data_IF_270082689927
#
_entry.id   IF_270082689927
#
_cell.length_a   1.000
_cell.length_b   1.000
_cell.length_c   1.000
_cell.angle_alpha   90.00
_cell.angle_beta   90.00
_cell.angle_gamma   90.00
#
_symmetry.space_group_name_H-M   'P 1'
#
loop_
_entity.id
_entity.type
_entity.pdbx_description
1 polymer ?
#
# COMPACT_ATOMS: atom_id res chain seq x y z
N UNK A 1 -7.37 -10.21 27.17
CA UNK A 1 -8.69 -9.28 27.29
C UNK A 1 -8.36 -7.67 27.21
N UNK A 2 -8.48 -6.69 26.70
CA UNK A 2 -8.45 -5.51 26.51
C UNK A 2 -9.71 -4.58 27.17
N UNK A 3 -9.54 -3.53 27.83
CA UNK A 3 -10.44 -2.41 28.88
C UNK A 3 -9.85 -1.47 28.46
N UNK A 4 -11.05 -0.60 28.28
CA UNK A 4 -11.14 1.41 28.56
C UNK A 4 -10.11 1.30 30.19
N UNK A 5 -10.17 2.72 30.53
CA UNK A 5 -9.30 3.05 31.46
C UNK A 5 -10.82 2.83 32.54
N UNK A 6 -12.07 3.26 32.03
CA UNK A 6 -13.30 3.01 32.82
C UNK A 6 -14.01 1.02 32.91
N UNK A 7 -13.20 0.06 32.42
CA UNK A 7 -13.24 -0.98 32.42
C UNK A 7 -13.73 -1.65 32.06
N UNK A 8 -14.54 -1.18 30.81
CA UNK A 8 -15.19 -1.41 29.28
C UNK A 8 -14.46 -2.79 28.35
N UNK A 9 -15.14 -3.57 28.09
CA UNK A 9 -14.04 -4.58 26.76
C UNK A 9 -14.08 -4.07 26.16
N UNK A 10 -13.06 -3.76 25.66
CA UNK A 10 -13.17 -3.34 23.94
C UNK A 10 -12.95 -4.95 22.93
N UNK A 11 -11.99 -5.34 23.63
CA UNK A 11 -11.67 -6.64 22.87
C UNK A 11 -11.11 -7.69 23.71
N UNK A 12 -10.97 -8.77 23.43
CA UNK A 12 -10.64 -9.80 23.62
C UNK A 12 -10.09 -10.88 22.68
N UNK A 13 -8.92 -11.77 22.95
CA UNK A 13 -8.71 -12.85 22.16
C UNK A 13 -10.02 -14.16 22.50
N UNK A 14 -10.18 -15.12 21.29
CA UNK A 14 -11.61 -15.65 20.77
C UNK A 14 -11.10 -16.95 21.23
N UNK A 15 -11.85 -17.47 21.88
CA UNK A 15 -11.89 -19.16 22.37
C UNK A 15 -13.28 -19.70 21.78
N UNK A 16 -13.27 -20.47 20.74
CA UNK A 16 -14.82 -20.96 20.00
C UNK A 16 -14.94 -22.16 20.36
N UNK A 17 -15.21 -22.85 21.93
CA UNK A 17 -15.45 -24.15 21.72
C UNK A 17 -17.08 -24.96 21.13
N UNK A 18 -16.80 -25.79 20.56
CA UNK A 18 -18.55 -26.25 19.63
C UNK A 18 -18.16 -27.15 20.53
N UNK A 19 -19.42 -28.07 20.66
CA UNK A 19 -19.89 -29.31 20.88
C UNK A 19 -19.57 -30.34 20.52
N UNK A 20 -20.12 -29.76 19.03
CA UNK A 20 -19.69 -30.79 18.01
C UNK A 20 -18.10 -31.14 17.64
N UNK A 21 -18.10 -32.60 17.82
CA UNK A 21 -16.98 -33.50 17.76
C UNK A 21 -16.17 -33.07 16.23
N UNK A 22 -16.79 -32.60 15.60
CA UNK A 22 -16.33 -32.97 13.79
C UNK A 22 -15.90 -31.34 13.78
N UNK A 23 -16.03 -30.22 14.66
CA UNK A 23 -15.57 -29.06 14.00
C UNK A 23 -14.08 -28.26 14.72
N UNK A 24 -13.51 -27.70 13.86
CA UNK A 24 -12.15 -27.30 13.86
C UNK A 24 -12.51 -26.04 15.42
N UNK A 25 -11.99 -26.20 16.00
CA UNK A 25 -12.04 -25.40 17.68
C UNK A 25 -10.87 -24.00 16.93
N UNK A 26 -11.42 -23.16 17.56
CA UNK A 26 -10.80 -21.76 17.20
C UNK A 26 -9.94 -21.33 18.72
N UNK A 27 -8.49 -21.52 18.44
CA UNK A 27 -8.07 -21.08 19.66
C UNK A 27 -7.34 -19.48 19.76
N UNK A 28 -7.13 -19.18 20.81
CA UNK A 28 -7.04 -17.64 20.81
C UNK A 28 -6.04 -17.32 20.09
N UNK A 29 -4.81 -18.23 20.06
CA UNK A 29 -3.54 -18.03 19.20
C UNK A 29 -3.45 -19.76 18.30
N UNK A 30 -3.18 -19.69 16.85
CA UNK A 30 -3.13 -20.79 16.27
C UNK A 30 -1.31 -20.70 15.59
N UNK A 31 -0.96 -21.72 15.64
CA UNK A 31 0.57 -21.96 15.22
C UNK A 31 0.43 -22.46 13.64
N UNK A 32 0.70 -22.47 12.90
CA UNK A 32 0.02 -23.26 11.26
C UNK A 32 1.75 -23.31 10.64
N UNK A 33 2.02 -24.89 10.55
CA UNK A 33 3.20 -25.63 10.04
C UNK A 33 1.93 -26.12 8.40
N UNK A 34 2.80 -25.72 7.08
CA UNK A 34 2.53 -26.12 6.33
C UNK A 34 3.58 -27.04 5.56
N UNK A 35 2.53 -28.33 5.30
CA UNK A 35 3.43 -29.28 4.58
C UNK A 35 4.32 -29.73 3.76
N UNK A 36 3.61 -28.60 3.01
CA UNK A 36 4.05 -28.45 1.33
C UNK A 36 5.25 -27.57 0.96
N UNK A 37 5.29 -26.47 2.11
CA UNK A 37 6.42 -26.20 1.87
C UNK A 37 7.10 -25.64 2.92
N UNK A 38 6.92 -26.05 3.99
CA UNK A 38 7.43 -25.63 5.68
C UNK A 38 7.34 -24.41 6.17
N UNK A 39 6.11 -23.44 5.71
CA UNK A 39 5.93 -22.82 5.50
C UNK A 39 5.46 -22.45 6.96
N UNK A 40 5.38 -21.27 8.32
CA UNK A 40 4.65 -21.07 9.22
C UNK A 40 4.15 -20.35 9.51
N UNK A 41 3.13 -19.90 10.08
CA UNK A 41 2.18 -18.77 10.61
C UNK A 41 1.20 -18.67 11.88
N UNK A 42 1.34 -17.38 12.03
CA UNK A 42 0.79 -16.94 13.51
C UNK A 42 -0.34 -16.63 13.39
N UNK A 43 -1.38 -16.77 14.32
CA UNK A 43 -2.39 -16.63 14.00
C UNK A 43 -3.44 -16.12 15.03
N UNK A 44 -3.86 -15.00 15.94
CA UNK A 44 -4.31 -14.61 16.42
C UNK A 44 -6.00 -14.60 16.41
N UNK A 45 -6.60 -14.86 17.09
CA UNK A 45 -7.90 -15.12 17.31
C UNK A 45 -8.28 -13.96 18.10
N UNK A 46 -9.45 -12.71 17.75
CA UNK A 46 -9.74 -11.84 18.36
C UNK A 46 -11.41 -12.16 18.49
N UNK A 47 -12.20 -11.11 19.25
CA UNK A 47 -13.54 -10.84 19.20
C UNK A 47 -13.93 -10.56 18.34
N UNK A 48 -14.63 -10.11 17.53
CA UNK A 48 -15.40 -9.38 17.20
C UNK A 48 -17.13 -8.97 17.56
N UNK A 49 -17.08 -7.97 18.07
CA UNK A 49 -18.41 -7.70 19.36
C UNK A 49 -19.70 -7.51 18.22
N UNK A 50 -21.20 -7.76 18.59
CA UNK A 50 -22.02 -7.31 17.29
C UNK A 50 -22.01 -5.99 17.46
N UNK A 51 -22.13 -5.26 16.39
CA UNK A 51 -22.44 -3.75 16.06
C UNK A 51 -20.86 -3.13 15.67
N UNK A 52 -19.78 -4.29 15.99
CA UNK A 52 -18.53 -3.61 15.86
C UNK A 52 -17.90 -3.28 14.18
N UNK A 53 -17.29 -2.20 13.71
CA UNK A 53 -16.83 -1.58 12.89
C UNK A 53 -15.60 -1.73 12.47
N UNK A 54 -14.58 -2.08 11.68
CA UNK A 54 -13.61 -2.29 11.39
C UNK A 54 -13.28 -1.42 9.94
N UNK A 55 -12.12 -0.65 10.60
CA UNK A 55 -11.79 0.06 9.09
C UNK A 55 -9.99 0.20 9.06
N UNK A 56 -9.48 0.17 7.80
CA UNK A 56 -8.24 0.19 7.58
C UNK A 56 -7.80 -0.63 6.47
N UNK A 57 -6.79 -1.52 6.82
CA UNK A 57 -6.05 -2.36 5.87
C UNK A 57 -4.93 -2.06 4.90
N UNK A 58 -5.55 -0.37 4.36
CA UNK A 58 -4.47 0.18 3.34
C UNK A 58 -5.85 0.22 1.95
N UNK A 59 -5.40 0.54 0.60
CA UNK A 59 -6.35 1.01 0.06
C UNK A 59 -7.15 0.30 -1.14
N UNK A 60 -8.18 0.08 -0.88
CA UNK A 60 -9.17 -1.45 -2.01
C UNK A 60 -10.26 -1.11 -2.16
N UNK A 61 -10.33 -1.31 -3.25
CA UNK A 61 -12.64 -0.82 -3.80
C UNK A 61 -13.33 -2.16 -3.31
N UNK A 62 -12.90 -2.21 -2.29
CA UNK A 62 -14.13 -2.85 -1.45
C UNK A 62 -15.03 -2.38 -0.57
N UNK A 63 -15.82 -2.68 0.37
CA UNK A 63 -16.50 -1.50 1.37
C UNK A 63 -15.73 -1.38 2.86
N UNK A 64 -15.79 -0.01 2.93
CA UNK A 64 -15.31 0.63 3.50
C UNK A 64 -14.94 -0.24 5.18
N UNK A 65 -16.05 -0.41 5.64
CA UNK A 65 -16.36 -1.60 6.84
C UNK A 65 -15.74 -2.80 6.85
N UNK A 66 -14.76 -3.34 6.82
CA UNK A 66 -13.98 -4.56 6.63
C UNK A 66 -14.90 -5.33 7.63
N UNK A 67 -15.92 -5.24 8.15
CA UNK A 67 -16.66 -6.43 8.89
C UNK A 67 -17.29 -7.47 7.43
N UNK A 68 -17.35 -8.78 7.71
CA UNK A 68 -17.87 -9.44 6.38
C UNK A 68 -16.40 -9.79 5.45
N UNK A 69 -15.71 -9.09 5.69
CA UNK A 69 -14.29 -9.41 4.67
C UNK A 69 -13.21 -10.26 4.78
N UNK A 70 -12.54 -10.88 3.87
CA UNK A 70 -11.09 -11.30 4.26
C UNK A 70 -10.29 -10.48 3.76
N UNK A 71 -9.94 -9.50 4.36
CA UNK A 71 -8.69 -8.88 3.48
C UNK A 71 -7.54 -9.24 3.45
N UNK A 72 -6.96 -9.09 2.17
CA UNK A 72 -5.20 -9.36 1.69
C UNK A 72 -4.48 -8.31 1.94
N UNK A 73 -3.39 -8.49 2.39
CA UNK A 73 -3.32 -7.60 3.22
C UNK A 73 -1.42 -8.03 2.26
N UNK A 74 -1.30 -7.61 1.31
CA UNK A 74 0.04 -8.25 0.43
C UNK A 74 -0.12 -7.15 -1.17
N UNK A 75 0.85 -6.50 -0.89
CA UNK A 75 1.58 -6.12 -2.14
C UNK A 75 0.72 -6.81 -4.01
N UNK A 76 -0.19 -6.46 -4.28
CA UNK A 76 -0.78 -6.77 -5.74
C UNK A 76 -0.97 -5.99 -6.58
N UNK A 77 -0.42 -5.96 -7.93
CA UNK A 77 -0.64 -5.13 -8.74
C UNK A 77 -1.75 -5.39 -9.52
N UNK A 78 -2.94 -4.86 -9.12
CA UNK A 78 -4.31 -4.90 -9.47
C UNK A 78 -5.21 -4.71 -11.19
N UNK A 79 -5.37 -5.68 -11.80
CA UNK A 79 -5.93 -5.31 -13.54
C UNK A 79 -7.35 -4.23 -13.14
N UNK A 80 -7.23 -3.40 -12.71
CA UNK A 80 -8.58 -2.56 -12.25
C UNK A 80 -9.33 -2.57 -10.97
N UNK A 81 -10.47 -2.21 -10.74
CA UNK A 81 -11.22 -1.71 -9.32
C UNK A 81 -11.93 -3.26 -9.25
N UNK A 82 -12.01 -4.01 -9.95
CA UNK A 82 -12.71 -5.24 -10.00
C UNK A 82 -12.23 -6.70 -9.08
N UNK A 83 -11.19 -5.57 -8.56
CA UNK A 83 -10.35 -7.14 -7.44
C UNK A 83 -10.43 -6.24 -6.00
N UNK A 84 -9.75 -7.25 -5.24
CA UNK A 84 -9.75 -7.07 -3.84
C UNK A 84 -8.04 -6.27 -3.48
N UNK A 85 -7.60 -6.86 -4.72
CA UNK A 85 -6.27 -6.43 -4.46
C UNK A 85 -5.65 -5.15 -4.90
N UNK A 86 -4.81 -5.15 -3.98
CA UNK A 86 -4.02 -3.33 -3.54
C UNK A 86 -2.40 -3.36 -3.87
N UNK A 87 -2.12 -1.82 -4.60
CA UNK A 87 -0.59 -1.26 -4.21
C UNK A 87 0.07 -1.16 -2.83
N UNK A 88 -1.07 -0.64 -1.81
CA UNK A 88 -0.76 -0.17 -0.87
C UNK A 88 -1.75 -0.92 0.39
N UNK A 89 -1.05 -2.05 0.33
CA UNK A 89 -1.74 -2.58 1.86
C UNK A 89 -1.19 -1.78 3.05
N UNK A 90 -1.77 -1.91 4.51
CA UNK A 90 -1.29 -1.02 5.58
C UNK A 90 -1.56 -2.53 6.64
N UNK A 91 -0.79 -2.89 6.80
CA UNK A 91 -1.24 -3.89 7.95
C UNK A 91 -1.80 -3.13 9.52
N UNK A 92 -2.42 -2.27 9.33
CA UNK A 92 -3.21 -1.61 10.59
C UNK A 92 -4.46 -1.44 10.49
N UNK A 93 -5.43 -1.87 11.46
CA UNK A 93 -6.57 -1.35 11.35
C UNK A 93 -7.06 -0.87 12.67
N UNK A 94 -8.19 -0.26 12.85
CA UNK A 94 -8.63 0.06 14.06
C UNK A 94 -10.60 0.23 13.88
N UNK A 95 -10.86 -0.12 15.25
CA UNK A 95 -12.41 -0.73 15.86
C UNK A 95 -13.40 0.87 16.47
N UNK A 96 -14.40 0.80 15.70
CA UNK A 96 -15.09 2.16 16.29
C UNK A 96 -15.39 2.19 18.24
N UNK A 97 -14.79 0.70 18.57
CA UNK A 97 -15.02 -0.05 19.87
C UNK A 97 -13.63 1.04 20.77
N UNK A 98 -12.59 1.56 20.09
CA UNK A 98 -11.54 2.15 20.63
C UNK A 98 -10.32 1.53 21.10
N UNK A 99 -10.22 0.82 20.05
CA UNK A 99 -8.49 0.67 19.77
C UNK A 99 -8.64 0.11 18.37
N UNK A 100 -6.82 0.02 18.26
CA UNK A 100 -6.01 0.07 16.90
C UNK A 100 -5.11 -1.11 17.08
N UNK A 101 -4.94 -1.91 16.10
CA UNK A 101 -4.04 -2.91 15.70
C UNK A 101 -2.74 -2.97 14.66
N UNK A 102 -1.52 -2.85 14.92
CA UNK A 102 -0.98 -2.35 14.32
C UNK A 102 -0.35 -3.76 14.30
N UNK A 103 0.23 -4.94 12.90
CA UNK A 103 0.81 -6.06 12.72
C UNK A 103 2.26 -5.33 12.23
N UNK A 104 3.53 -5.53 13.11
CA UNK A 104 4.43 -5.12 12.29
C UNK A 104 5.27 -5.98 11.95
N UNK A 105 5.12 -6.11 10.51
CA UNK A 105 5.76 -7.60 9.35
C UNK A 105 5.37 -6.99 8.36
N UNK A 106 6.32 -7.07 7.62
CA UNK A 106 6.30 -7.37 5.97
C UNK A 106 6.08 -8.43 5.34
N UNK A 107 5.91 -9.50 5.84
CA UNK A 107 5.32 -10.82 5.58
C UNK A 107 3.55 -10.80 5.07
N UNK A 108 3.23 -11.23 3.94
CA UNK A 108 1.72 -11.52 3.68
C UNK A 108 1.05 -11.70 4.66
N UNK A 109 -0.31 -11.10 4.61
CA UNK A 109 -1.15 -11.12 5.98
C UNK A 109 -2.64 -11.69 5.31
N UNK A 110 -2.88 -12.10 5.90
CA UNK A 110 -5.03 -12.30 5.40
C UNK A 110 -5.33 -11.72 7.15
N UNK A 111 -6.43 -10.94 7.15
CA UNK A 111 -7.29 -10.51 7.86
C UNK A 111 -8.44 -10.82 7.78
N UNK A 112 -9.01 -11.60 8.59
CA UNK A 112 -10.60 -12.40 8.52
C UNK A 112 -11.51 -11.40 9.16
N UNK A 113 -12.27 -10.83 9.11
CA UNK A 113 -12.99 -9.77 10.07
C UNK A 113 -14.74 -10.62 9.99
N UNK A 114 -14.55 -11.27 10.35
CA UNK A 114 -15.92 -12.51 10.46
C UNK A 114 -16.53 -12.90 9.17
N UNK A 115 -15.95 -12.95 7.83
CA UNK A 115 -16.09 -14.12 6.74
C UNK A 115 -16.22 -15.67 6.95
N UNK A 116 -15.29 -16.05 7.87
CA UNK A 116 -15.52 -17.57 7.94
C UNK A 116 -15.79 -17.68 9.18
N UNK A 117 -15.80 -16.66 10.57
CA UNK A 117 -16.43 -17.03 11.87
C UNK A 117 -17.17 -15.75 12.47
N UNK A 118 -18.53 -15.28 12.20
CA UNK A 118 -19.39 -14.74 12.65
C UNK A 118 -18.71 -14.33 14.38
N UNK A 119 -18.29 -12.96 14.28
CA UNK A 119 -17.90 -12.59 15.98
C UNK A 119 -16.35 -12.80 16.18
N UNK A 120 -15.99 -13.30 15.04
CA UNK A 120 -13.94 -13.51 15.33
C UNK A 120 -13.25 -12.66 14.45
N UNK A 121 -12.11 -12.16 14.34
CA UNK A 121 -11.24 -11.32 14.06
C UNK A 121 -10.02 -12.74 13.90
N UNK A 122 -9.86 -12.87 13.18
CA UNK A 122 -8.52 -13.94 12.52
C UNK A 122 -7.28 -13.45 11.60
N UNK A 123 -6.28 -12.91 12.28
CA UNK A 123 -5.25 -12.74 11.67
C UNK A 123 -4.07 -13.51 11.16
N UNK A 124 -4.18 -13.81 9.79
CA UNK A 124 -2.97 -14.87 9.61
C UNK A 124 -1.56 -14.21 8.83
N UNK A 125 -0.97 -13.95 10.04
CA UNK A 125 0.56 -13.07 9.27
C UNK A 125 1.28 -14.64 8.93
N UNK A 126 2.05 -14.73 8.05
CA UNK A 126 3.03 -15.20 7.03
C UNK A 126 4.57 -15.37 7.37
N UNK A 127 4.64 -15.14 9.04
CA UNK A 127 5.62 -15.03 9.66
C UNK A 127 5.74 -16.14 10.75
N UNK A 128 7.03 -16.49 11.58
CA UNK A 128 7.00 -17.53 12.67
C UNK A 128 6.75 -16.44 13.70
N UNK A 129 6.86 -15.08 13.37
CA UNK A 129 7.18 -14.44 14.98
C UNK A 129 5.72 -13.65 15.13
N UNK A 130 5.47 -13.18 15.96
CA UNK A 130 4.10 -11.99 16.32
C UNK A 130 4.39 -10.68 16.74
N UNK A 131 4.52 -9.75 16.35
CA UNK A 131 5.24 -8.67 16.41
C UNK A 131 3.85 -7.28 16.19
N UNK A 132 2.82 -6.98 17.43
CA UNK A 132 1.87 -6.11 17.61
C UNK A 132 2.34 -4.64 18.33
N UNK A 133 1.63 -3.94 17.78
CA UNK A 133 1.34 -2.57 18.37
C UNK A 133 -0.35 -2.13 18.97
N UNK A 134 -0.45 -2.41 19.55
CA UNK A 134 -2.03 -1.87 19.89
C UNK A 134 -2.32 -0.75 20.69
N UNK A 135 -3.22 0.14 19.93
CA UNK A 135 -3.14 1.56 20.94
C UNK A 135 -4.88 1.55 21.34
N UNK A 136 -4.93 2.60 21.89
CA UNK A 136 -6.56 2.57 22.69
C UNK A 136 -6.86 4.32 22.44
N UNK A 137 -7.87 4.35 22.32
CA UNK A 137 -8.79 5.74 22.53
C UNK A 137 -9.67 6.29 21.25
N UNK A 138 -10.47 7.04 20.80
CA UNK A 138 -11.15 7.72 19.78
C UNK A 138 -10.00 7.39 18.42
N UNK A 139 -10.70 7.26 16.93
CA UNK A 139 -10.13 6.71 15.84
C UNK A 139 -8.81 7.59 16.11
N UNK A 140 -9.35 9.08 15.82
CA UNK A 140 -7.90 10.22 16.01
C UNK A 140 -6.87 9.95 17.29
N UNK A 141 -7.24 9.42 18.34
CA UNK A 141 -6.24 9.24 19.20
C UNK A 141 -5.49 7.92 18.60
N UNK A 142 -5.82 7.10 18.37
CA UNK A 142 -5.47 5.67 17.40
C UNK A 142 -4.54 5.95 16.53
N UNK A 143 -4.99 6.90 15.48
CA UNK A 143 -3.92 7.28 14.50
C UNK A 143 -3.18 7.76 14.91
N UNK A 144 -3.36 8.71 15.90
CA UNK A 144 -1.71 9.71 16.17
C UNK A 144 -0.91 8.66 16.95
N UNK A 145 -1.48 7.80 17.80
CA UNK A 145 -0.36 7.02 18.27
C UNK A 145 0.01 5.83 17.35
N UNK A 146 -0.21 5.76 16.65
CA UNK A 146 0.62 4.60 15.31
C UNK A 146 1.24 5.70 14.60
N UNK A 147 0.48 6.72 14.32
CA UNK A 147 1.85 7.35 13.40
C UNK A 147 2.95 7.52 14.44
N UNK A 148 2.81 8.00 15.52
CA UNK A 148 3.85 8.62 16.87
C UNK A 148 5.15 7.17 16.32
N UNK A 149 4.80 5.91 16.32
CA UNK A 149 5.04 4.84 16.14
C UNK A 149 6.25 4.86 14.49
N UNK A 150 5.23 4.72 13.59
CA UNK A 150 5.46 4.96 12.26
C UNK A 150 5.79 6.04 11.32
N UNK A 151 5.86 6.94 12.00
CA UNK A 151 5.99 8.00 11.81
C UNK A 151 5.08 9.49 10.90
N UNK A 152 5.28 10.47 11.18
CA UNK A 152 4.06 11.68 10.75
C UNK A 152 4.43 12.34 9.44
N UNK A 153 3.51 11.97 8.64
CA UNK A 153 3.33 12.70 7.12
C UNK A 153 3.56 14.28 7.32
N UNK A 154 4.74 14.43 6.67
CA UNK A 154 4.95 16.21 6.28
C UNK A 154 4.10 16.67 5.79
N UNK A 155 3.56 17.98 6.63
CA UNK A 155 2.86 19.06 6.09
C UNK A 155 3.29 19.17 4.60
N UNK A 156 2.16 19.05 3.46
CA UNK A 156 2.79 19.23 2.35
C UNK A 156 2.26 20.78 1.67
N UNK A 157 2.77 21.19 0.45
CA UNK A 157 2.87 22.20 0.21
C UNK A 157 1.18 22.38 -0.27
N UNK A 158 0.39 23.09 -0.51
CA UNK A 158 -0.90 23.73 -0.76
C UNK A 158 -1.18 22.53 -2.80
N UNK A 159 -0.50 23.10 -3.54
CA UNK A 159 -0.11 22.55 -4.55
C UNK A 159 -0.56 21.30 -4.80
N UNK A 160 -0.11 20.49 -3.98
CA UNK A 160 0.14 18.75 -3.83
C UNK A 160 -1.33 18.45 -4.14
N UNK A 161 -2.43 19.01 -3.39
CA UNK A 161 -3.60 18.63 -3.00
C UNK A 161 -4.64 19.07 -4.36
N UNK A 162 -3.48 19.98 -5.45
CA UNK A 162 -4.95 20.52 -6.70
C UNK A 162 -4.60 19.25 -7.78
N UNK A 163 -4.67 19.86 -8.53
CA UNK A 163 -5.08 19.06 -9.98
C UNK A 163 -4.33 19.14 -10.68
N UNK A 164 -3.91 16.98 -10.78
CA UNK A 164 -2.41 16.74 -10.94
C UNK A 164 -3.05 16.16 -12.76
N UNK A 165 -2.88 16.89 -14.15
CA UNK A 165 -2.72 16.56 -15.49
C UNK A 165 -1.88 15.65 -15.96
N UNK A 166 -2.70 14.26 -16.37
CA UNK A 166 -2.07 13.26 -16.91
C UNK A 166 -2.50 12.31 -17.54
N UNK A 167 -1.83 11.67 -18.55
CA UNK A 167 -2.52 10.60 -19.31
C UNK A 167 -1.40 9.85 -19.26
N UNK A 168 -1.51 8.41 -19.93
CA UNK A 168 -0.41 7.54 -20.20
C UNK A 168 1.10 8.36 -20.50
N UNK A 169 1.12 8.92 -21.58
CA UNK A 169 2.46 9.91 -21.61
C UNK A 169 1.88 11.02 -22.82
N UNK A 170 3.10 11.66 -22.61
CA UNK A 170 3.06 13.16 -23.35
C UNK A 170 4.68 12.37 -24.15
N UNK A 171 4.40 12.37 -25.35
CA UNK A 171 5.55 11.73 -26.29
C UNK A 171 6.54 12.71 -26.98
N UNK A 172 6.51 13.83 -26.43
CA UNK A 172 7.53 15.04 -26.72
C UNK A 172 6.83 16.42 -25.98
N UNK A 173 8.39 16.97 -26.05
CA UNK A 173 8.48 18.40 -25.32
C UNK A 173 7.05 19.04 -26.03
N UNK A 174 6.92 19.42 -27.08
CA UNK A 174 5.75 20.06 -27.70
C UNK A 174 4.53 19.69 -27.94
N UNK A 175 4.50 18.60 -27.28
CA UNK A 175 3.06 18.50 -26.97
C UNK A 175 2.77 18.48 -25.62
N UNK A 176 3.82 18.49 -24.30
CA UNK A 176 3.47 18.70 -23.02
C UNK A 176 3.12 20.34 -22.88
N UNK A 177 3.69 21.01 -23.43
CA UNK A 177 4.32 22.29 -23.47
C UNK A 177 2.53 23.02 -24.58
N UNK A 178 1.71 22.25 -25.49
CA UNK A 178 0.72 22.77 -26.04
C UNK A 178 -0.38 21.86 -24.88
N UNK A 179 -0.28 21.11 -24.15
CA UNK A 179 -1.41 20.98 -23.46
C UNK A 179 -1.21 21.61 -22.41
N UNK A 180 -0.21 22.37 -21.75
CA UNK A 180 -0.12 23.32 -20.33
C UNK A 180 -0.76 24.35 -20.95
N UNK A 181 -0.35 25.06 -22.24
CA UNK A 181 -1.03 25.74 -22.54
C UNK A 181 -2.93 25.87 -22.77
N UNK A 182 -2.97 25.30 -23.51
CA UNK A 182 -4.62 24.56 -23.61
C UNK A 182 -5.23 24.69 -22.54
N UNK A 183 -4.69 24.19 -21.36
CA UNK A 183 -5.20 24.23 -19.99
C UNK A 183 -5.45 25.57 -19.40
N UNK A 184 -4.37 26.02 -19.25
CA UNK A 184 -4.60 27.78 -19.33
C UNK A 184 -5.72 28.13 -19.82
N UNK A 185 -5.69 28.18 -21.31
CA UNK A 185 -6.71 28.81 -22.37
C UNK A 185 -7.98 28.95 -22.33
N UNK A 186 -7.91 27.26 -21.41
CA UNK A 186 -9.26 27.22 -21.16
C UNK A 186 -9.94 27.17 -19.57
N UNK A 187 -9.05 27.72 -18.81
CA UNK A 187 -9.49 28.19 -17.17
C UNK A 187 -9.45 26.94 -16.67
N UNK A 188 -8.61 25.66 -17.05
CA UNK A 188 -8.58 24.48 -16.69
C UNK A 188 -7.67 24.90 -15.28
N UNK A 189 -7.51 24.60 -14.01
CA UNK A 189 -6.06 25.23 -12.94
C UNK A 189 -5.70 24.05 -12.87
N UNK A 190 -5.15 23.08 -13.31
CA UNK A 190 -3.91 22.14 -12.92
C UNK A 190 -2.90 22.65 -12.51
N UNK A 191 -2.45 22.16 -11.03
CA UNK A 191 -1.03 22.31 -10.99
C UNK A 191 0.03 21.61 -11.22
N UNK A 192 0.14 20.56 -11.62
CA UNK A 192 0.89 19.69 -11.88
C UNK A 192 0.57 19.36 -13.20
N UNK A 193 1.82 19.01 -13.95
CA UNK A 193 1.81 18.31 -15.38
C UNK A 193 2.90 16.82 -14.85
N UNK A 194 1.93 15.85 -15.33
CA UNK A 194 2.76 14.71 -14.98
C UNK A 194 2.91 14.10 -16.14
N UNK A 195 4.08 13.81 -16.71
CA UNK A 195 5.26 13.10 -17.69
C UNK A 195 4.96 11.56 -17.40
N UNK A 196 4.44 10.89 -18.13
CA UNK A 196 4.37 9.29 -18.10
C UNK A 196 5.55 8.55 -18.26
N UNK A 197 5.71 7.16 -18.69
CA UNK A 197 6.58 6.58 -19.40
C UNK A 197 7.68 7.01 -21.07
N UNK A 198 6.83 7.72 -21.55
CA UNK A 198 7.27 8.39 -22.95
C UNK A 198 8.29 9.46 -22.37
N UNK A 199 8.49 9.93 -21.67
CA UNK A 199 9.64 10.88 -21.03
C UNK A 199 11.06 10.43 -21.85
N UNK A 200 11.31 8.90 -21.09
CA UNK A 200 12.83 8.13 -21.24
C UNK A 200 12.84 7.95 -23.40
N UNK A 201 14.40 8.02 -23.11
CA UNK A 201 14.53 7.24 -24.05
C UNK A 201 14.23 5.98 -24.88
N UNK A 202 13.76 4.87 -24.35
CA UNK A 202 12.99 3.87 -24.32
C UNK A 202 11.99 3.85 -23.27
N UNK A 203 10.68 3.54 -23.56
CA UNK A 203 9.58 3.41 -22.72
C UNK A 203 10.17 2.39 -22.11
N UNK A 204 9.40 2.49 -20.69
CA UNK A 204 9.47 1.49 -19.46
C UNK A 204 10.98 0.87 -19.32
N UNK A 205 12.26 1.80 -19.70
CA UNK A 205 13.64 1.61 -19.30
C UNK A 205 14.10 2.07 -18.26
N UNK A 206 13.51 3.49 -17.76
CA UNK A 206 13.55 4.32 -16.43
C UNK A 206 15.57 4.77 -16.61
N UNK A 207 16.14 5.16 -17.89
CA UNK A 207 17.41 5.74 -17.55
C UNK A 207 17.65 7.00 -17.03
N UNK A 208 16.37 7.38 -16.48
CA UNK A 208 16.57 8.88 -16.09
C UNK A 208 17.13 10.06 -16.80
N UNK A 209 16.55 9.64 -17.99
CA UNK A 209 17.03 10.57 -19.33
C UNK A 209 15.74 11.16 -20.31
N UNK A 210 15.38 12.66 -20.53
CA UNK A 210 14.61 12.96 -21.47
C UNK A 210 15.39 12.53 -23.07
N UNK A 211 14.40 11.89 -23.47
CA UNK A 211 14.36 11.39 -24.71
C UNK A 211 15.23 12.68 -25.74
N UNK A 212 16.50 12.55 -26.75
CA UNK A 212 17.27 13.41 -26.56
C UNK A 212 16.13 13.89 -28.43
N UNK A 213 15.19 13.01 -29.16
CA UNK A 213 14.67 13.10 -30.48
C UNK A 213 13.38 14.23 -29.69
N UNK A 214 12.93 13.82 -28.66
CA UNK A 214 11.29 14.03 -28.41
C UNK A 214 11.92 15.64 -27.53
N UNK A 215 12.82 15.26 -27.15
CA UNK A 215 12.76 16.69 -25.37
C UNK A 215 14.39 17.54 -26.21
N UNK A 216 14.01 18.10 -26.93
CA UNK A 216 15.36 18.95 -27.54
C UNK A 216 16.11 19.59 -26.18
N UNK A 217 15.13 20.45 -25.38
CA UNK A 217 15.55 21.45 -24.56
C UNK A 217 14.55 21.08 -23.25
N UNK A 218 14.73 19.87 -22.47
CA UNK A 218 13.84 19.68 -21.12
C UNK A 218 14.05 21.21 -20.07
N UNK A 219 15.29 21.31 -20.20
CA UNK A 219 15.43 22.32 -19.20
C UNK A 219 14.32 23.86 -19.76
N UNK A 220 14.27 23.96 -20.93
CA UNK A 220 13.33 25.19 -21.10
C UNK A 220 12.39 25.27 -20.98
N UNK A 221 11.56 24.07 -21.53
CA UNK A 221 10.13 23.36 -21.42
C UNK A 221 9.60 23.06 -19.99
N UNK A 222 10.86 22.84 -19.01
CA UNK A 222 10.59 22.85 -17.78
C UNK A 222 10.33 23.98 -16.53
N UNK A 223 10.87 24.93 -17.51
CA UNK A 223 11.06 26.57 -16.69
C UNK A 223 9.48 27.84 -17.34
N UNK A 224 9.23 27.27 -18.42
CA UNK A 224 8.33 27.48 -19.12
C UNK A 224 7.22 27.44 -18.25
N UNK A 225 7.03 26.03 -18.12
CA UNK A 225 6.02 25.46 -17.34
C UNK A 225 5.82 26.11 -15.76
N UNK A 226 6.51 26.01 -15.23
CA UNK A 226 7.47 26.75 -13.91
C UNK A 226 6.93 28.24 -14.30
N UNK A 227 6.94 29.28 -14.93
CA UNK A 227 6.94 30.61 -15.66
C UNK A 227 4.90 30.84 -15.46
N UNK A 228 4.45 29.40 -15.86
CA UNK A 228 2.78 29.20 -16.23
C UNK A 228 2.30 28.58 -15.01
N UNK A 229 3.01 28.81 -14.07
CA UNK A 229 2.51 28.26 -12.50
C UNK A 229 2.03 26.74 -12.40
N UNK A 230 3.03 25.45 -13.21
CA UNK A 230 2.97 24.37 -13.18
C UNK A 230 3.99 23.80 -12.45
N UNK A 231 3.65 22.86 -11.57
CA UNK A 231 4.35 21.99 -11.05
C UNK A 231 5.16 21.12 -12.27
N UNK A 232 5.97 20.15 -12.11
CA UNK A 232 6.15 19.03 -13.43
C UNK A 232 6.48 17.76 -12.14
N UNK A 233 5.78 16.66 -12.57
CA UNK A 233 6.43 15.46 -11.98
C UNK A 233 6.66 14.41 -13.03
N UNK A 234 7.70 13.56 -12.65
CA UNK A 234 8.44 12.56 -14.43
C UNK A 234 8.16 10.95 -13.19
N UNK A 235 7.64 10.28 -14.08
CA UNK A 235 7.40 8.96 -13.61
C UNK A 235 8.42 7.99 -13.94
N UNK A 236 8.31 7.31 -12.97
CA UNK A 236 9.53 6.20 -12.84
C UNK A 236 8.86 4.72 -12.19
N UNK A 237 9.73 3.81 -12.32
CA UNK A 237 9.88 2.28 -11.78
C UNK A 237 11.08 2.00 -11.57
N UNK A 238 10.76 0.72 -10.29
CA UNK A 238 12.71 0.52 -9.83
C UNK A 238 13.05 -0.93 -10.60
N UNK A 239 12.23 -1.00 -11.64
CA UNK A 239 12.99 -2.09 -12.21
C UNK A 239 13.87 -1.52 -13.46
N UNK A 240 14.95 -2.32 -13.53
CA UNK A 240 16.04 -2.07 -14.56
C UNK A 240 15.99 -3.30 -15.20
N UNK A 241 16.27 -3.19 -16.41
CA UNK A 241 16.57 -4.24 -17.79
C UNK A 241 17.92 -4.66 -17.74
N UNK A 242 18.44 -5.85 -18.27
CA UNK A 242 19.78 -5.97 -18.09
C UNK A 242 20.33 -4.60 -19.72
N UNK A 243 19.68 -4.24 -19.70
CA UNK A 243 20.66 -3.25 -21.35
C UNK A 243 20.18 -1.50 -20.80
N UNK A 244 19.41 -1.66 -19.37
CA UNK A 244 19.98 -0.45 -19.08
C UNK A 244 21.08 0.21 -18.18
N UNK A 245 21.87 1.00 -18.90
CA UNK A 245 22.71 2.11 -18.19
C UNK A 245 23.53 1.62 -16.66
N UNK A 246 22.16 1.68 -16.00
CA UNK A 246 23.33 1.73 -14.87
C UNK A 246 22.23 0.18 -13.82
N UNK A 247 22.25 -1.07 -14.80
CA UNK A 247 21.99 -2.23 -14.68
C UNK A 247 23.15 -3.43 -13.76
N UNK A 248 24.60 -2.82 -14.33
CA UNK A 248 25.66 -3.29 -13.41
C UNK A 248 26.21 -2.94 -12.69
N UNK A 249 26.01 -1.55 -12.26
CA UNK A 249 26.30 -1.00 -10.90
C UNK A 249 25.65 -1.15 -10.06
N UNK A 250 23.98 -1.62 -10.30
CA UNK A 250 23.04 -2.08 -9.22
C UNK A 250 23.10 -3.47 -8.93
N UNK A 251 23.86 -4.42 -9.56
CA UNK A 251 23.80 -5.52 -9.71
C UNK A 251 25.22 -5.42 -8.91
N UNK A 252 26.29 -5.09 -8.96
CA UNK A 252 28.02 -5.32 -8.86
C UNK A 252 27.45 -4.80 -7.20
N UNK A 253 27.11 -3.73 -7.58
CA UNK A 253 26.89 -2.80 -6.24
C UNK A 253 26.03 -3.69 -4.84
N UNK A 254 25.56 -4.60 -5.52
CA UNK A 254 24.64 -5.45 -3.95
C UNK A 254 23.15 -4.90 -4.08
N UNK A 255 22.73 -3.48 -5.21
CA UNK A 255 21.55 -2.80 -4.55
C UNK A 255 20.39 -3.61 -5.33
N UNK A 256 20.71 -4.46 -6.07
CA UNK A 256 19.39 -5.48 -6.65
C UNK A 256 19.19 -6.28 -5.59
N UNK A 257 17.69 -6.36 -5.96
CA UNK A 257 16.87 -7.55 -5.06
C UNK A 257 17.28 -8.99 -5.47
N UNK A 258 17.20 -10.21 -4.53
CA UNK A 258 17.12 -11.10 -4.42
C UNK A 258 16.79 -12.12 -3.98
N UNK A 259 15.90 -12.98 -4.75
CA UNK A 259 15.22 -14.29 -4.04
C UNK A 259 16.30 -14.85 -2.83
N UNK A 260 15.16 -15.69 -2.30
CA UNK A 260 15.98 -16.35 -0.69
C UNK A 260 16.98 -17.52 -0.76
N UNK A 261 17.01 -17.81 -2.67
CA UNK A 261 18.11 -18.41 -3.03
C UNK A 261 19.18 -17.88 -3.27
N UNK A 262 19.82 -16.46 -3.02
CA UNK A 262 20.76 -15.60 -3.82
C UNK A 262 20.82 -15.31 -5.09
N UNK A 263 19.43 -15.68 -6.17
CA UNK A 263 19.28 -15.77 -7.19
C UNK A 263 18.79 -13.99 -7.44
N UNK A 264 19.17 -13.02 -8.36
CA UNK A 264 18.41 -11.72 -8.48
C UNK A 264 16.96 -12.11 -8.54
N UNK A 265 16.16 -11.17 -8.12
CA UNK A 265 14.75 -11.27 -8.42
C UNK A 265 14.64 -11.08 -9.61
N UNK A 266 13.45 -11.73 -10.47
CA UNK A 266 13.09 -11.21 -11.73
C UNK A 266 11.83 -10.87 -11.77
N UNK A 267 10.97 -9.73 -12.32
CA UNK A 267 10.02 -9.74 -12.82
C UNK A 267 9.50 -10.63 -14.04
N UNK A 268 9.17 -10.78 -14.36
CA UNK A 268 8.06 -11.35 -16.22
C UNK A 268 7.12 -10.30 -16.26
N UNK A 269 8.31 -9.27 -17.47
CA UNK A 269 7.26 -8.11 -18.01
C UNK A 269 6.21 -8.76 -19.10
#
# INVERSE_FOLDING_TARGET
>A
MLRDGQGKLLTQTRHIIDNDSTQVKLLPFNFIKRGSDNSRSINPVLMLSPNERIYGCGESFTSLNKVGQKVQISVVDPQGPETDGMYKPVPFYFSNRGYGIFMHTSAPTTADFGASYIGAQRLFMGDETMDFFIFFGEPKDVLNAYTDVTGKSPMLPLWTFGTWMSRITYFSQEEGLDIARKLRANKIPPDVIHFDTGWFGVDWQCDYEFAKDRFKDPVAMLKSMKKDGFHTCLWQLPYFTPKNRYFRELVDGGMAVHNGNGTLSYEDA
#
